data_IF_301356489486
#
_entry.id   IF_301356489486
#
_cell.length_a   1.000
_cell.length_b   1.000
_cell.length_c   1.000
_cell.angle_alpha   90.00
_cell.angle_beta   90.00
_cell.angle_gamma   90.00
#
_symmetry.space_group_name_H-M   'P 1'
#
loop_
_entity.id
_entity.type
_entity.pdbx_description
1 polymer ?
#
# COMPACT_ATOMS: atom_id res chain seq x y z
N UNK A 1 2.55 60.95 28.83
CA UNK A 1 3.12 59.99 27.38
C UNK A 1 3.75 58.55 27.37
N UNK A 2 5.17 59.12 27.63
CA UNK A 2 6.36 57.94 28.24
C UNK A 2 5.70 56.62 28.73
N UNK A 3 5.04 56.92 29.82
CA UNK A 3 4.01 55.58 30.63
C UNK A 3 3.43 54.83 29.95
N UNK A 4 2.87 55.18 28.83
CA UNK A 4 1.88 54.11 27.99
C UNK A 4 2.90 53.76 26.75
N UNK A 5 3.78 53.78 26.57
CA UNK A 5 4.96 53.46 25.26
C UNK A 5 5.24 52.15 26.56
N UNK A 6 5.72 52.43 27.52
CA UNK A 6 6.18 51.07 28.64
C UNK A 6 5.21 49.92 28.99
N UNK A 7 3.96 50.43 28.71
CA UNK A 7 2.88 49.81 29.66
C UNK A 7 2.57 48.63 28.21
N UNK A 8 2.64 49.30 27.12
CA UNK A 8 2.41 48.72 25.62
C UNK A 8 3.37 47.54 25.47
N UNK A 9 4.76 48.39 25.54
CA UNK A 9 6.30 47.33 25.43
C UNK A 9 6.17 45.96 26.47
N UNK A 10 5.67 46.30 27.57
CA UNK A 10 5.30 45.37 28.53
C UNK A 10 4.06 43.90 28.23
N UNK A 11 3.15 44.80 27.30
CA UNK A 11 2.25 43.07 27.27
C UNK A 11 2.65 42.98 26.13
N UNK A 12 3.91 43.06 25.42
CA UNK A 12 4.12 42.52 24.16
C UNK A 12 5.41 41.55 24.82
N UNK A 13 5.63 41.81 25.93
CA UNK A 13 6.90 40.93 26.70
C UNK A 13 6.45 39.77 27.04
N UNK A 14 5.41 39.58 27.16
CA UNK A 14 4.57 37.87 27.67
C UNK A 14 4.38 37.01 27.01
N UNK A 15 4.21 37.55 25.38
CA UNK A 15 4.37 36.45 24.61
C UNK A 15 5.13 35.73 23.77
N UNK A 16 6.37 35.88 24.82
CA UNK A 16 7.25 34.60 24.24
C UNK A 16 6.79 33.66 25.01
N UNK A 17 5.88 32.41 24.24
CA UNK A 17 5.96 30.65 24.31
C UNK A 17 7.49 30.71 24.20
N UNK A 18 7.73 29.66 24.85
CA UNK A 18 8.83 28.66 24.72
C UNK A 18 9.05 28.11 23.31
N UNK A 19 10.42 28.50 22.76
CA UNK A 19 10.05 27.80 21.30
C UNK A 19 10.78 26.75 21.87
N UNK A 20 9.88 25.79 21.97
CA UNK A 20 9.85 23.85 22.37
C UNK A 20 9.87 23.81 20.78
N UNK A 21 11.09 22.69 20.04
CA UNK A 21 11.02 22.30 18.44
C UNK A 21 11.30 20.26 18.62
N UNK A 22 11.17 19.72 18.37
CA UNK A 22 11.29 18.22 18.04
C UNK A 22 12.35 17.86 17.11
N UNK A 23 13.24 17.40 18.17
CA UNK A 23 14.57 17.05 16.95
C UNK A 23 14.60 16.21 16.05
N UNK A 24 13.44 14.97 16.49
CA UNK A 24 13.29 13.74 16.01
C UNK A 24 12.60 13.72 14.58
N UNK A 25 11.88 14.34 14.48
CA UNK A 25 10.66 14.65 13.58
C UNK A 25 10.22 16.46 12.89
N UNK A 26 10.98 16.58 11.89
CA UNK A 26 10.61 17.80 11.41
C UNK A 26 9.25 18.78 11.23
N UNK A 27 8.36 17.47 10.93
CA UNK A 27 6.78 17.97 10.74
C UNK A 27 5.85 18.30 12.09
N UNK A 28 6.52 17.75 13.05
CA UNK A 28 5.95 18.34 14.58
C UNK A 28 5.46 19.53 14.82
N UNK A 29 4.44 19.76 15.45
CA UNK A 29 4.12 21.22 15.91
C UNK A 29 4.34 21.20 17.22
N UNK A 30 4.96 21.87 18.11
CA UNK A 30 5.16 22.01 19.01
C UNK A 30 4.87 23.52 20.08
N UNK A 31 4.05 23.48 21.29
CA UNK A 31 3.73 24.24 21.70
C UNK A 31 3.50 24.13 23.19
N UNK A 32 4.07 25.21 24.26
CA UNK A 32 3.37 24.89 25.77
C UNK A 32 4.53 24.71 26.93
N UNK A 33 3.57 25.12 27.73
CA UNK A 33 5.27 24.54 28.81
C UNK A 33 4.01 23.68 30.01
N UNK A 34 4.74 22.68 29.90
CA UNK A 34 5.45 21.19 29.73
C UNK A 34 5.33 21.48 28.38
N UNK A 35 6.57 21.37 27.49
CA UNK A 35 6.31 21.51 25.95
C UNK A 35 5.21 20.00 25.14
N UNK A 36 4.53 20.33 24.72
CA UNK A 36 3.44 19.29 24.22
C UNK A 36 3.82 18.91 22.64
N UNK A 37 4.45 18.19 22.05
CA UNK A 37 4.49 18.12 20.22
C UNK A 37 3.47 17.60 19.92
N UNK A 38 3.03 18.11 18.63
CA UNK A 38 1.94 16.66 18.06
C UNK A 38 2.27 16.69 16.45
N UNK A 39 1.57 15.96 15.56
CA UNK A 39 1.51 16.18 13.80
C UNK A 39 0.14 15.46 13.71
N UNK A 40 -0.24 16.38 12.62
CA UNK A 40 -1.39 16.55 11.87
C UNK A 40 -1.72 14.69 11.15
N UNK A 41 -2.60 13.54 11.56
CA UNK A 41 -2.66 12.76 10.75
C UNK A 41 -4.04 12.50 10.54
N UNK A 42 -4.31 11.27 9.22
CA UNK A 42 -5.71 10.51 9.09
C UNK A 42 -6.08 12.11 8.26
N UNK A 43 -7.17 12.32 9.04
CA UNK A 43 -8.23 13.30 8.10
C UNK A 43 -7.94 15.02 8.48
N UNK A 44 -7.08 15.19 9.58
CA UNK A 44 -6.78 16.16 10.66
C UNK A 44 -6.74 15.75 12.23
N UNK A 45 -6.41 14.54 12.52
CA UNK A 45 -6.44 14.61 14.20
C UNK A 45 -4.81 14.92 14.66
N UNK A 46 -4.88 15.03 15.71
CA UNK A 46 -3.32 15.99 16.27
C UNK A 46 -2.89 14.53 17.23
N UNK A 47 -1.52 14.01 16.85
CA UNK A 47 -1.05 12.89 17.16
C UNK A 47 0.05 13.46 17.83
N UNK A 48 -0.26 13.23 18.91
CA UNK A 48 0.56 13.40 20.34
C UNK A 48 2.34 12.65 20.40
N UNK A 49 3.23 13.25 20.04
CA UNK A 49 4.67 13.07 19.83
C UNK A 49 5.54 12.70 21.12
N UNK A 50 6.20 12.21 21.73
CA UNK A 50 7.35 11.89 22.16
C UNK A 50 8.90 12.30 21.90
N UNK A 51 9.28 13.53 21.95
CA UNK A 51 10.35 14.02 21.17
C UNK A 51 11.79 13.56 21.89
N UNK A 52 11.44 13.15 23.23
CA UNK A 52 12.90 12.39 24.15
C UNK A 52 13.32 11.23 23.19
N UNK A 53 12.37 10.35 22.31
CA UNK A 53 12.61 9.10 21.44
C UNK A 53 12.20 9.49 19.68
N UNK A 54 13.09 8.80 19.39
CA UNK A 54 12.38 8.29 17.55
C UNK A 54 11.13 8.05 17.83
N UNK A 55 10.75 9.18 16.60
CA UNK A 55 9.06 8.67 16.07
C UNK A 55 8.70 7.68 15.16
N UNK A 56 8.07 6.40 16.03
CA UNK A 56 7.57 5.42 15.61
C UNK A 56 7.12 5.47 13.99
N UNK A 57 7.55 4.98 13.11
CA UNK A 57 7.52 4.51 11.82
C UNK A 57 6.04 4.48 11.52
N UNK A 58 5.21 3.81 12.12
CA UNK A 58 3.75 3.90 11.65
C UNK A 58 2.72 5.24 12.14
N UNK A 59 3.48 6.56 13.18
CA UNK A 59 2.99 7.86 12.99
C UNK A 59 3.49 8.56 11.81
N UNK A 60 4.95 8.71 11.45
CA UNK A 60 5.49 8.82 10.00
C UNK A 60 4.95 8.80 9.33
N UNK A 61 4.18 7.66 8.22
CA UNK A 61 4.07 7.16 7.75
C UNK A 61 2.40 7.39 7.58
N UNK A 62 1.24 7.58 8.36
CA UNK A 62 0.65 8.43 8.64
C UNK A 62 0.27 9.84 8.34
N UNK A 63 1.36 10.73 9.06
CA UNK A 63 1.30 12.02 8.98
C UNK A 63 2.01 12.54 7.53
N UNK A 64 2.99 11.13 6.47
CA UNK A 64 3.05 11.63 4.96
C UNK A 64 1.91 11.30 4.37
N UNK A 65 1.43 10.22 4.96
CA UNK A 65 -0.02 10.22 3.55
C UNK A 65 -1.34 11.66 4.36
N UNK A 66 -1.30 11.97 5.33
CA UNK A 66 -2.08 13.57 5.63
C UNK A 66 -1.67 14.49 4.59
N UNK A 67 0.01 14.39 4.86
CA UNK A 67 0.45 15.87 4.61
C UNK A 67 0.19 15.49 2.40
N UNK A 68 0.44 14.01 1.79
CA UNK A 68 0.09 13.74 0.54
C UNK A 68 -1.49 13.74 0.41
N UNK A 69 -2.44 13.89 0.92
CA UNK A 69 -3.93 14.23 1.00
C UNK A 69 -4.18 15.61 0.43
N UNK A 70 -3.47 16.67 1.46
CA UNK A 70 -2.91 17.90 1.19
C UNK A 70 -2.17 18.65 0.50
N UNK A 71 -2.15 17.80 -0.89
CA UNK A 71 -1.10 18.60 -1.79
C UNK A 71 0.35 18.87 -0.80
N UNK A 72 0.60 19.15 0.19
CA UNK A 72 1.65 18.86 1.38
C UNK A 72 3.23 18.33 0.59
N UNK A 73 2.50 16.77 0.31
CA UNK A 73 3.67 15.70 -0.27
C UNK A 73 5.25 16.43 -1.52
N UNK A 74 5.94 15.90 -1.03
CA UNK A 74 7.23 16.11 -1.63
C UNK A 74 7.11 15.37 -2.98
N UNK A 75 6.39 14.04 -2.93
CA UNK A 75 6.33 13.01 -4.00
C UNK A 75 5.25 13.62 -5.53
N UNK A 76 6.13 14.86 -5.96
CA UNK A 76 4.99 15.52 -7.09
C UNK A 76 5.28 14.24 -8.45
N UNK A 77 3.92 13.60 -8.43
CA UNK A 77 4.18 12.80 -9.63
C UNK A 77 2.95 11.80 -8.98
N UNK A 78 1.72 12.09 -9.56
CA UNK A 78 0.24 11.41 -9.98
C UNK A 78 0.42 10.16 -11.12
N UNK A 79 -0.28 9.41 -11.08
CA UNK A 79 0.04 8.06 -11.93
C UNK A 79 0.14 9.15 -13.37
N UNK A 80 1.24 8.49 -14.28
CA UNK A 80 1.35 9.09 -15.15
C UNK A 80 0.74 8.65 -16.29
N UNK A 81 -0.02 7.74 -16.12
CA UNK A 81 -0.70 6.80 -17.28
C UNK A 81 -1.74 5.95 -16.84
N UNK A 82 -2.45 5.47 -17.53
CA UNK A 82 -3.96 4.34 -17.34
C UNK A 82 -3.21 3.32 -17.05
N UNK A 83 -2.29 2.95 -17.76
CA UNK A 83 -1.53 1.62 -18.14
C UNK A 83 -0.20 1.61 -17.02
N UNK A 84 0.43 2.78 -16.18
CA UNK A 84 1.20 2.92 -15.47
C UNK A 84 1.10 1.79 -13.89
N UNK A 85 2.19 1.14 -13.54
CA UNK A 85 2.15 0.16 -12.56
C UNK A 85 2.03 1.07 -11.41
N UNK A 86 1.27 1.15 -10.36
CA UNK A 86 1.46 2.27 -9.31
C UNK A 86 1.35 0.84 -7.95
N UNK A 87 3.05 0.92 -7.85
CA UNK A 87 3.75 0.10 -6.96
C UNK A 87 2.27 0.66 -5.42
N UNK A 88 1.32 -0.37 -5.00
CA UNK A 88 1.01 -0.07 -4.10
C UNK A 88 1.30 -0.81 -2.39
N UNK A 89 2.83 -1.58 -2.50
CA UNK A 89 3.25 -2.25 -1.41
C UNK A 89 4.26 -1.17 -1.33
N UNK A 90 4.34 -0.28 -1.45
CA UNK A 90 4.88 1.08 -0.64
C UNK A 90 4.78 1.90 0.48
N UNK A 91 4.13 2.66 0.12
CA UNK A 91 3.45 3.41 1.07
C UNK A 91 1.95 3.53 1.28
N UNK A 92 1.34 3.55 2.06
CA UNK A 92 -0.47 3.78 2.71
C UNK A 92 -0.49 4.07 3.58
N UNK A 93 -1.69 4.23 3.79
CA UNK A 93 -2.45 4.99 4.99
C UNK A 93 -2.39 3.93 6.60
N UNK A 94 -1.37 3.97 7.49
CA UNK A 94 -1.59 2.52 8.27
C UNK A 94 -2.38 3.40 9.96
N UNK A 95 -3.12 1.95 10.03
CA UNK A 95 -3.53 1.73 11.11
C UNK A 95 -2.62 1.76 12.21
N UNK A 96 -2.49 2.11 13.55
CA UNK A 96 -1.20 2.37 14.51
C UNK A 96 -2.10 1.86 15.70
N UNK A 97 -1.12 1.30 16.72
CA UNK A 97 -1.04 0.84 18.22
C UNK A 97 -1.31 2.50 18.29
N UNK A 98 -1.97 2.80 19.65
CA UNK A 98 -1.59 4.01 20.82
C UNK A 98 0.13 4.26 20.83
N UNK A 99 0.72 2.74 21.01
CA UNK A 99 2.47 3.21 21.20
C UNK A 99 3.25 3.84 19.58
N UNK A 100 2.20 3.51 18.41
CA UNK A 100 2.68 3.76 17.57
C UNK A 100 3.25 2.83 16.44
N UNK A 101 3.23 1.51 17.49
CA UNK A 101 3.13 0.57 16.53
C UNK A 101 2.40 0.30 15.34
N UNK A 102 2.52 -0.64 14.70
CA UNK A 102 1.73 -1.37 13.54
C UNK A 102 0.90 -1.70 14.12
N UNK A 103 -0.46 -2.06 13.66
CA UNK A 103 -1.62 -3.20 13.90
C UNK A 103 -1.01 -4.16 12.61
N UNK A 104 -1.23 -5.30 13.23
CA UNK A 104 -0.88 -6.49 12.58
C UNK A 104 -1.68 -6.40 10.92
N UNK A 105 -3.12 -6.43 11.14
CA UNK A 105 -4.17 -6.55 10.21
C UNK A 105 -4.29 -4.62 9.64
N UNK A 106 -4.39 -4.71 8.26
CA UNK A 106 -4.04 -3.49 7.61
C UNK A 106 -4.86 -2.85 7.01
N UNK A 107 -6.12 -2.57 6.32
CA UNK A 107 -7.35 -2.28 5.59
C UNK A 107 -7.22 -0.68 5.02
N UNK A 108 -7.63 -0.88 3.96
CA UNK A 108 -8.16 0.02 2.45
C UNK A 108 -9.36 0.41 2.94
N UNK A 109 -10.22 1.09 3.42
CA UNK A 109 -11.82 1.96 3.78
C UNK A 109 -12.60 0.41 2.98
N UNK A 110 -12.23 0.11 1.58
CA UNK A 110 -13.40 -0.75 0.87
C UNK A 110 -13.50 -2.15 1.05
N UNK A 111 -12.73 -2.82 2.56
CA UNK A 111 -13.29 -4.16 2.85
C UNK A 111 -11.95 -4.89 2.30
N UNK A 112 -10.73 -4.21 2.05
CA UNK A 112 -9.63 -4.97 1.81
C UNK A 112 -8.07 -4.90 2.81
N UNK A 113 -8.21 -6.23 3.17
CA UNK A 113 -7.27 -5.91 4.04
C UNK A 113 -6.38 -6.87 4.01
N UNK A 114 -4.90 -6.71 4.45
CA UNK A 114 -3.61 -7.40 4.57
C UNK A 114 -3.09 -7.40 5.69
N UNK A 115 -2.41 -8.20 5.97
CA UNK A 115 -1.09 -8.68 7.30
C UNK A 115 -0.03 -7.80 6.65
N UNK A 116 0.83 -6.96 7.64
CA UNK A 116 2.08 -6.18 7.68
C UNK A 116 2.55 -6.84 9.27
N UNK A 117 4.22 -6.96 8.86
CA UNK A 117 4.97 -6.62 9.64
C UNK A 117 5.52 -5.60 10.98
N UNK A 118 6.61 -5.80 11.87
CA UNK A 118 6.16 -4.72 12.88
C UNK A 118 6.94 -3.50 12.18
N UNK A 119 7.51 -3.77 10.72
CA UNK A 119 7.92 -2.58 9.95
C UNK A 119 6.64 -2.18 8.82
N UNK A 120 5.67 -2.52 8.76
CA UNK A 120 4.70 -2.43 8.14
C UNK A 120 4.94 -2.55 6.55
N UNK A 121 5.59 -3.58 6.13
CA UNK A 121 5.44 -4.17 5.05
C UNK A 121 4.67 -5.48 4.83
N UNK A 122 4.30 -5.51 3.84
CA UNK A 122 2.58 -6.64 4.00
C UNK A 122 3.50 -7.79 3.50
N UNK A 123 2.81 -9.24 4.15
CA UNK A 123 3.18 -10.29 4.39
C UNK A 123 2.27 -11.64 3.83
N UNK A 124 1.14 -10.84 3.35
CA UNK A 124 -0.02 -11.64 2.61
C UNK A 124 -0.47 -11.10 1.45
N UNK A 125 -1.27 -11.82 0.81
CA UNK A 125 -2.49 -11.19 -0.03
C UNK A 125 -3.10 -10.49 0.24
N UNK A 126 -3.81 -9.43 -0.22
CA UNK A 126 -5.23 -8.78 -0.20
C UNK A 126 -6.45 -9.55 0.09
N UNK A 127 -7.00 -9.91 2.01
CA UNK A 127 -8.15 -10.44 1.81
C UNK A 127 -9.06 -9.55 2.21
N UNK A 128 -10.32 -9.87 3.12
CA UNK A 128 -11.08 -9.50 2.99
C UNK A 128 -11.22 -8.81 4.31
N UNK A 129 -12.31 -8.61 5.51
CA UNK A 129 -12.26 -7.84 7.10
C UNK A 129 -12.18 -9.77 7.62
N UNK A 130 -12.89 -10.63 7.39
CA UNK A 130 -11.87 -11.97 8.21
C UNK A 130 -10.42 -12.38 7.92
N UNK A 131 -9.48 -11.88 7.44
CA UNK A 131 -8.19 -12.12 7.53
C UNK A 131 -8.02 -11.96 9.13
N UNK A 132 -7.31 -12.61 9.37
CA UNK A 132 -6.07 -12.96 10.53
C UNK A 132 -4.94 -12.96 10.44
N UNK A 133 -4.08 -11.80 11.05
CA UNK A 133 -3.04 -11.87 11.36
C UNK A 133 -2.51 -12.23 12.47
N UNK A 134 -1.74 -12.93 12.81
CA UNK A 134 -0.63 -12.89 14.02
C UNK A 134 0.14 -11.89 14.06
N UNK A 135 0.12 -11.98 15.74
CA UNK A 135 0.72 -10.56 16.74
C UNK A 135 2.02 -10.55 16.22
N UNK A 136 2.66 -9.33 16.20
CA UNK A 136 3.37 -8.71 15.74
C UNK A 136 4.61 -8.80 17.33
N UNK A 137 5.57 -9.36 17.24
CA UNK A 137 6.56 -9.33 18.27
C UNK A 137 7.54 -8.27 18.12
N UNK A 138 8.05 -7.32 18.35
CA UNK A 138 8.94 -6.32 18.40
C UNK A 138 10.17 -6.50 19.11
N UNK A 139 11.40 -6.87 18.61
CA UNK A 139 12.77 -6.95 19.30
C UNK A 139 13.65 -5.72 18.50
N UNK A 140 14.21 -4.87 19.91
CA UNK A 140 14.80 -3.92 19.61
C UNK A 140 16.24 -4.56 19.06
N UNK A 141 16.71 -3.84 17.35
CA UNK A 141 17.79 -4.10 17.14
C UNK A 141 18.71 -3.21 17.61
N UNK A 142 19.68 -4.18 17.94
CA UNK A 142 21.29 -3.27 18.79
C UNK A 142 22.35 -4.22 18.50
N UNK A 143 23.10 -3.53 17.11
CA UNK A 143 24.54 -5.06 16.89
C UNK A 143 25.54 -4.43 18.01
N UNK A 144 25.81 -5.44 18.50
CA UNK A 144 27.04 -5.24 19.17
C UNK A 144 27.88 -6.55 19.42
N UNK A 145 29.61 -6.11 18.49
CA UNK A 145 30.22 -7.19 18.49
C UNK A 145 31.13 -6.76 19.50
N UNK A 146 31.17 -7.38 20.70
CA UNK A 146 32.61 -7.64 21.19
C UNK A 146 32.45 -6.62 22.48
N UNK A 147 30.98 -5.79 22.77
CA UNK A 147 31.00 -4.62 23.55
C UNK A 147 30.71 -3.73 22.95
N UNK A 148 31.27 -3.23 21.56
CA UNK A 148 31.04 -2.23 20.87
C UNK A 148 30.31 -2.17 19.85
N UNK A 149 29.30 -0.84 19.85
CA UNK A 149 28.36 -0.81 19.34
C UNK A 149 28.53 -0.25 17.92
N UNK A 150 28.53 -0.90 17.08
CA UNK A 150 28.10 -0.64 15.48
C UNK A 150 28.12 0.10 14.94
N UNK A 151 28.62 1.60 14.26
CA UNK A 151 28.41 2.36 13.27
C UNK A 151 28.01 2.22 11.95
N UNK A 152 26.94 2.54 11.02
CA UNK A 152 26.76 1.61 10.03
C UNK A 152 26.61 2.78 8.52
N UNK A 153 27.53 3.02 8.15
CA UNK A 153 27.96 3.45 6.61
C UNK A 153 26.70 3.37 5.48
N UNK A 154 26.76 1.87 5.17
CA UNK A 154 25.81 1.90 4.28
C UNK A 154 24.44 1.07 4.78
N UNK A 155 23.51 0.59 5.28
CA UNK A 155 22.21 0.80 5.31
C UNK A 155 21.41 0.29 4.38
N UNK A 156 21.23 -1.09 3.90
CA UNK A 156 20.47 -1.77 2.85
C UNK A 156 19.40 -3.11 4.06
N UNK A 157 18.72 -2.29 4.47
CA UNK A 157 17.28 -3.16 5.28
C UNK A 157 16.91 -4.10 4.63
N UNK A 158 17.08 -5.17 5.11
CA UNK A 158 16.09 -6.08 4.90
C UNK A 158 15.00 -6.38 6.08
N UNK A 159 13.74 -6.37 5.29
CA UNK A 159 12.83 -7.11 6.60
C UNK A 159 12.54 -8.76 6.33
N UNK A 160 13.52 -9.34 7.25
CA UNK A 160 13.42 -10.92 7.78
C UNK A 160 12.35 -11.09 9.00
N UNK A 161 11.32 -12.00 8.68
CA UNK A 161 10.49 -12.21 9.99
C UNK A 161 10.68 -13.62 9.93
N UNK A 162 10.29 -14.02 11.49
CA UNK A 162 10.31 -15.61 11.71
C UNK A 162 9.64 -16.58 11.21
N UNK A 163 8.50 -16.11 10.70
CA UNK A 163 7.98 -16.82 9.39
C UNK A 163 7.90 -16.08 8.40
N UNK A 164 7.44 -17.08 6.70
CA UNK A 164 7.48 -16.80 6.07
C UNK A 164 6.16 -15.91 4.85
N UNK A 165 6.71 -15.47 4.21
CA UNK A 165 5.38 -14.92 3.41
C UNK A 165 4.33 -15.25 2.72
N UNK A 166 2.81 -15.58 3.17
CA UNK A 166 2.07 -16.34 2.14
C UNK A 166 1.21 -15.70 0.93
N UNK A 167 2.19 -15.56 0.15
CA UNK A 167 1.88 -14.81 -1.76
C UNK A 167 0.63 -15.71 -2.00
N UNK A 168 -0.28 -15.84 -2.32
CA UNK A 168 -1.40 -16.79 -3.30
C UNK A 168 -1.22 -16.36 -4.74
N UNK A 169 -0.84 -17.23 -5.58
CA UNK A 169 -1.03 -16.49 -7.38
C UNK A 169 -2.49 -16.21 -7.82
N UNK A 170 -3.51 -16.01 -7.16
CA UNK A 170 -4.94 -16.15 -7.36
C UNK A 170 -5.02 -15.16 -8.41
N UNK A 171 -4.35 -14.09 -8.62
CA UNK A 171 -4.97 -12.83 -9.38
C UNK A 171 -4.75 -13.00 -11.64
N UNK A 172 -3.69 -14.26 -11.35
CA UNK A 172 -3.02 -14.38 -12.73
C UNK A 172 -4.01 -15.96 -13.24
N UNK A 173 -5.04 -16.32 -12.98
CA UNK A 173 -5.69 -17.38 -13.27
C UNK A 173 -6.73 -17.14 -14.01
N UNK A 174 -7.45 -16.01 -13.48
CA UNK A 174 -9.18 -15.60 -14.17
C UNK A 174 -8.60 -15.32 -15.53
N UNK A 175 -7.79 -14.37 -15.97
CA UNK A 175 -7.55 -14.24 -17.50
C UNK A 175 -6.94 -15.40 -18.22
N UNK A 176 -6.32 -16.06 -17.80
CA UNK A 176 -5.42 -17.26 -18.03
C UNK A 176 -7.16 -18.31 -18.54
N UNK A 177 -7.87 -18.63 -17.50
CA UNK A 177 -8.72 -19.29 -17.57
C UNK A 177 -10.04 -18.90 -18.86
N UNK A 178 -10.01 -17.72 -18.95
CA UNK A 178 -10.89 -16.29 -20.15
C UNK A 178 -10.57 -17.24 -21.07
N UNK A 179 -9.16 -17.10 -21.60
CA UNK A 179 -8.68 -17.12 -22.76
C UNK A 179 -8.61 -18.55 -23.18
N UNK A 180 -8.56 -19.59 -22.04
CA UNK A 180 -8.75 -21.20 -22.95
C UNK A 180 -10.02 -21.67 -22.90
N UNK A 181 -11.25 -20.94 -22.38
CA UNK A 181 -12.33 -20.93 -22.56
C UNK A 181 -12.73 -20.80 -23.80
N UNK A 182 -12.57 -19.71 -24.42
CA UNK A 182 -12.42 -19.43 -25.96
C UNK A 182 -11.93 -19.95 -27.18
N UNK A 183 -11.02 -19.99 -26.98
CA UNK A 183 -9.75 -21.59 -27.43
C UNK A 183 -10.92 -22.37 -27.64
N UNK A 184 -10.80 -23.33 -26.71
CA UNK A 184 -12.22 -24.68 -26.75
C UNK A 184 -13.37 -24.28 -27.44
N UNK A 185 -14.18 -23.44 -27.28
CA UNK A 185 -15.10 -22.78 -28.24
C UNK A 185 -15.01 -22.63 -29.37
N UNK A 186 -14.08 -21.73 -29.94
CA UNK A 186 -14.00 -21.72 -31.61
C UNK A 186 -13.33 -23.18 -32.07
N UNK A 187 -12.29 -24.18 -31.40
CA UNK A 187 -12.11 -25.32 -32.13
C UNK A 187 -13.28 -26.11 -31.94
N UNK A 188 -14.34 -26.62 -30.97
CA UNK A 188 -15.40 -27.28 -30.96
C UNK A 188 -16.06 -26.19 -32.15
N UNK A 189 -16.67 -25.00 -32.07
CA UNK A 189 -17.44 -24.89 -33.82
C UNK A 189 -16.62 -25.41 -34.87
N UNK A 190 -15.29 -24.89 -34.69
CA UNK A 190 -14.22 -25.44 -36.27
C UNK A 190 -15.05 -26.92 -36.33
N UNK A 191 -15.13 -27.86 -35.51
CA UNK A 191 -14.94 -29.17 -35.26
C UNK A 191 -16.36 -29.85 -36.17
N UNK A 192 -17.37 -28.90 -35.40
CA UNK A 192 -18.67 -28.81 -36.00
C UNK A 192 -19.04 -28.53 -37.15
N UNK A 193 -18.26 -27.47 -37.76
CA UNK A 193 -18.69 -27.09 -39.00
C UNK A 193 -18.06 -28.09 -40.13
N UNK A 194 -16.82 -28.42 -39.73
CA UNK A 194 -16.22 -29.67 -40.42
C UNK A 194 -17.32 -31.17 -40.61
N UNK A 195 -17.66 -31.46 -39.39
CA UNK A 195 -18.22 -32.56 -39.31
C UNK A 195 -19.78 -32.64 -40.36
N UNK A 196 -20.59 -31.48 -40.32
CA UNK A 196 -21.30 -30.77 -40.66
C UNK A 196 -20.79 -31.01 -42.38
N UNK A 197 -20.06 -30.17 -42.85
CA UNK A 197 -19.71 -30.05 -44.35
C UNK A 197 -19.10 -31.86 -44.98
N UNK A 198 -18.46 -32.41 -43.91
CA UNK A 198 -17.97 -33.62 -44.63
C UNK A 198 -19.53 -34.43 -44.64
N UNK A 199 -20.51 -34.34 -43.73
CA UNK A 199 -21.82 -34.95 -43.92
C UNK A 199 -22.49 -34.66 -45.11
N UNK A 200 -22.29 -33.17 -45.69
CA UNK A 200 -23.37 -32.51 -46.70
C UNK A 200 -22.84 -33.36 -47.82
N UNK A 201 -21.39 -34.11 -48.14
CA UNK A 201 -20.69 -34.48 -49.29
C UNK A 201 -21.05 -36.04 -49.60
N UNK A 202 -21.10 -36.05 -48.57
CA UNK A 202 -21.59 -37.90 -48.37
C UNK A 202 -23.21 -38.39 -48.44
N UNK A 203 -23.89 -36.79 -49.15
CA UNK A 203 -25.12 -37.22 -49.80
C UNK A 203 -25.34 -36.69 -50.85
N UNK A 204 -23.92 -36.35 -51.50
CA UNK A 204 -24.44 -35.87 -53.04
C UNK A 204 -23.59 -36.95 -53.88
N UNK A 205 -24.22 -38.09 -54.28
CA UNK A 205 -23.68 -39.44 -55.32
C UNK A 205 -24.19 -39.11 -56.76
N UNK A 206 -23.75 -38.60 -57.12
CA UNK A 206 -24.26 -37.83 -58.89
C UNK A 206 -24.74 -39.38 -59.74
N UNK A 207 -25.70 -39.26 -60.21
CA UNK A 207 -26.80 -40.16 -60.64
C UNK A 207 -25.75 -39.70 -62.11
N UNK A 208 -25.06 -40.88 -62.93
CA UNK A 208 -24.89 -40.80 -64.50
C UNK A 208 -25.65 -40.52 -65.24
N UNK A 209 -25.39 -39.71 -65.73
CA UNK A 209 -26.47 -39.15 -66.94
C UNK A 209 -26.33 -40.50 -68.20
N UNK A 210 -27.26 -41.49 -68.09
CA UNK A 210 -27.46 -42.48 -69.33
C UNK A 210 -27.83 -41.35 -70.62
N UNK A 211 -26.19 -42.06 -71.62
CA UNK A 211 -26.33 -41.41 -73.16
C UNK A 211 -27.89 -42.43 -73.39
N UNK A 212 -28.20 -41.87 -74.31
CA UNK A 212 -30.13 -42.31 -74.96
C UNK A 212 -29.14 -42.71 -76.22
N UNK A 213 -28.88 -43.76 -76.49
CA UNK A 213 -28.51 -44.32 -77.97
C UNK A 213 -29.91 -43.32 -78.94
N UNK A 214 -29.35 -42.67 -79.97
CA UNK A 214 -29.99 -42.40 -80.82
C UNK A 214 -30.74 -43.39 -81.92
N UNK A 215 -31.69 -43.81 -82.21
CA UNK A 215 -32.16 -44.75 -83.08
C UNK A 215 -32.80 -43.93 -84.63
#
# INVERSE_FOLDING_TARGET
MKIWIALLLATFAVGASAQCTCESFKWATCDGTPCQCGVMVGTGEMQNLNCSNLVPKCFLMKAEMYRARKGLSTRTGGKPDKTAFVDNDGIYDPDCETTGAFRAKQCNNTKECWCVNSAGVRRTDKGDESLRCEKLDQAKFEPSVDGQKLEMEDILVYYVDEEGPTFTMKRLTGGVIAVIVVVILAVAAGLLVLYLARRRERGYSKAEPREMEAM
#
